data_IF_532246724039
#
_entry.id   IF_532246724039
#
_cell.length_a   1.000
_cell.length_b   1.000
_cell.length_c   1.000
_cell.angle_alpha   90.00
_cell.angle_beta   90.00
_cell.angle_gamma   90.00
#
_symmetry.space_group_name_H-M   'P 1'
#
loop_
_entity.id
_entity.type
_entity.pdbx_description
1 polymer ?
#
# COMPACT_ATOMS: atom_id res chain seq x y z
N UNK A 1 -29.34 2.17 3.29
CA UNK A 1 -29.08 3.58 3.71
C UNK A 1 -28.17 4.39 3.43
N UNK A 2 -27.61 5.55 3.11
CA UNK A 2 -26.75 6.20 3.02
C UNK A 2 -25.70 5.88 4.53
N UNK A 3 -26.67 5.72 5.61
CA UNK A 3 -25.92 5.44 6.61
C UNK A 3 -24.99 3.93 6.58
N UNK A 4 -25.75 3.22 6.12
CA UNK A 4 -25.22 1.45 5.86
C UNK A 4 -24.26 1.32 4.61
N UNK A 5 -23.83 2.54 3.70
CA UNK A 5 -22.85 3.20 2.81
C UNK A 5 -21.53 3.25 3.49
N UNK A 6 -21.20 3.76 4.29
CA UNK A 6 -20.13 4.87 5.26
C UNK A 6 -19.58 4.07 6.52
N UNK A 7 -20.57 2.90 7.07
CA UNK A 7 -20.87 2.82 8.20
C UNK A 7 -19.40 1.86 8.63
N UNK A 8 -18.67 1.11 7.37
CA UNK A 8 -17.26 0.98 7.95
C UNK A 8 -15.68 1.80 8.20
N UNK A 9 -16.30 3.22 7.43
CA UNK A 9 -15.42 4.18 7.53
C UNK A 9 -15.69 4.88 8.81
N UNK A 10 -16.77 5.31 9.29
CA UNK A 10 -17.27 5.79 10.37
C UNK A 10 -16.59 4.76 11.62
N UNK A 11 -16.80 3.95 11.64
CA UNK A 11 -15.85 2.70 12.02
C UNK A 11 -14.44 2.93 12.16
N UNK A 12 -13.85 3.44 11.13
CA UNK A 12 -12.16 3.46 10.82
C UNK A 12 -11.83 4.66 11.10
N UNK A 13 -12.45 5.96 10.91
CA UNK A 13 -12.07 7.02 11.18
C UNK A 13 -13.40 7.59 11.98
N UNK A 14 -13.68 9.08 12.60
CA UNK A 14 -14.42 9.36 13.24
C UNK A 14 -15.16 10.13 12.40
N UNK A 15 -16.56 10.15 12.34
CA UNK A 15 -17.15 10.92 11.63
C UNK A 15 -16.31 12.59 11.39
N UNK A 16 -16.78 13.48 10.17
CA UNK A 16 -16.59 14.84 10.07
C UNK A 16 -14.79 14.91 10.08
N UNK A 17 -14.41 14.13 10.51
CA UNK A 17 -12.45 14.27 10.34
C UNK A 17 -12.01 14.65 8.51
N UNK A 18 -11.11 15.10 8.49
CA UNK A 18 -10.73 15.64 6.98
C UNK A 18 -10.44 13.60 6.48
N UNK A 19 -9.83 13.22 7.40
CA UNK A 19 -9.55 11.43 6.73
C UNK A 19 -11.12 10.81 6.95
N UNK A 20 -12.19 10.85 6.95
CA UNK A 20 -13.42 10.63 7.17
C UNK A 20 -13.93 10.90 5.92
N UNK A 21 -13.80 12.25 5.91
CA UNK A 21 -14.62 12.73 4.64
C UNK A 21 -13.96 12.53 2.96
N UNK A 22 -12.10 11.98 3.12
CA UNK A 22 -11.52 11.27 1.83
C UNK A 22 -11.49 9.91 1.74
N UNK A 23 -11.70 9.31 2.83
CA UNK A 23 -12.51 7.72 2.85
C UNK A 23 -13.41 7.95 1.99
N UNK A 24 -14.90 9.18 2.54
CA UNK A 24 -16.27 8.21 1.99
C UNK A 24 -15.65 9.16 0.44
N UNK A 25 -15.13 10.42 0.31
CA UNK A 25 -14.66 10.50 -1.44
C UNK A 25 -14.10 9.21 -2.47
N UNK A 26 -13.70 8.49 -2.06
CA UNK A 26 -12.98 7.08 -2.24
C UNK A 26 -14.03 6.32 -2.30
N UNK A 27 -15.13 6.19 -1.47
CA UNK A 27 -16.07 5.61 -1.45
C UNK A 27 -17.09 5.58 -2.19
N UNK A 28 -17.25 6.97 -2.54
CA UNK A 28 -18.39 7.34 -3.57
C UNK A 28 -18.06 7.18 -5.17
N UNK A 29 -16.68 6.62 -5.30
CA UNK A 29 -15.74 6.57 -6.64
C UNK A 29 -15.44 5.05 -6.82
N UNK A 30 -15.36 4.67 -5.65
CA UNK A 30 -15.21 2.63 -5.57
C UNK A 30 -16.18 2.57 -4.37
N UNK A 31 -16.85 2.10 -5.16
CA UNK A 31 -18.33 1.40 -3.81
C UNK A 31 -17.66 0.07 -3.57
N UNK A 32 -16.73 -0.52 -3.85
CA UNK A 32 -15.85 -1.76 -3.27
C UNK A 32 -14.79 -1.25 -2.18
N UNK A 33 -14.45 0.16 -2.26
CA UNK A 33 -13.24 -0.07 -1.48
C UNK A 33 -13.84 0.18 0.23
N UNK A 34 -13.04 -1.05 1.10
CA UNK A 34 -13.75 -0.76 2.84
C UNK A 34 -12.10 -0.33 3.23
N UNK A 35 -11.88 0.42 4.00
CA UNK A 35 -10.42 0.93 4.80
C UNK A 35 -9.93 -0.30 5.15
N UNK A 36 -10.16 -1.15 6.08
CA UNK A 36 -9.55 -2.30 6.89
C UNK A 36 -8.95 -3.09 5.56
N UNK A 37 -9.78 -4.48 4.97
CA UNK A 37 -9.38 -4.69 3.93
C UNK A 37 -8.26 -4.11 3.18
N UNK A 38 -8.07 -2.47 2.79
CA UNK A 38 -7.35 -2.03 2.22
C UNK A 38 -5.75 -1.82 2.79
N UNK A 39 -5.72 -1.70 3.97
CA UNK A 39 -4.93 -1.56 5.41
C UNK A 39 -4.15 -2.73 5.34
N UNK A 40 -5.31 -3.89 5.17
CA UNK A 40 -4.96 -5.56 5.72
C UNK A 40 -3.68 -5.84 4.10
N UNK A 41 -4.49 -5.15 2.57
CA UNK A 41 -3.64 -5.54 1.58
C UNK A 41 -2.91 -4.87 1.37
N UNK A 42 -2.67 -3.67 1.76
CA UNK A 42 -1.24 -2.70 1.56
C UNK A 42 0.05 -3.28 2.85
N UNK A 43 -0.87 -4.11 3.87
CA UNK A 43 0.82 -4.75 4.99
C UNK A 43 0.94 -5.98 3.73
N UNK A 44 0.28 -7.06 3.32
CA UNK A 44 0.64 -8.14 2.26
C UNK A 44 1.69 -7.64 1.12
N UNK A 45 1.46 -6.37 0.41
CA UNK A 45 2.25 -5.75 -0.60
C UNK A 45 3.49 -5.16 -0.16
N UNK A 46 3.44 -4.66 0.67
CA UNK A 46 4.57 -4.23 1.62
C UNK A 46 5.63 -4.94 1.94
N UNK A 47 4.92 -5.76 2.74
CA UNK A 47 6.68 -7.61 2.63
C UNK A 47 6.34 -8.44 1.27
N UNK A 48 5.55 -8.55 0.40
CA UNK A 48 5.92 -8.74 -0.95
C UNK A 48 7.31 -8.12 -1.31
N UNK A 49 7.06 -6.71 -1.34
CA UNK A 49 7.73 -5.39 -2.13
C UNK A 49 9.11 -6.09 -1.22
N UNK A 50 9.46 -5.53 -0.32
CA UNK A 50 10.38 -5.82 0.84
C UNK A 50 11.42 -7.53 0.09
N UNK A 51 10.53 -8.34 0.35
CA UNK A 51 11.16 -9.90 0.16
C UNK A 51 11.53 -9.80 -1.51
N UNK A 52 10.78 -9.33 -2.27
CA UNK A 52 11.58 -9.31 -3.79
C UNK A 52 12.50 -8.09 -3.99
N UNK A 53 12.89 -7.24 -3.64
CA UNK A 53 13.58 -6.36 -3.31
C UNK A 53 14.74 -7.24 -2.88
N UNK A 54 14.76 -7.37 -1.73
CA UNK A 54 15.77 -8.17 -1.23
C UNK A 54 16.64 -9.50 -2.12
N UNK A 55 15.38 -9.91 -2.45
CA UNK A 55 15.49 -11.78 -3.38
C UNK A 55 15.93 -10.93 -5.18
N UNK A 56 15.93 -9.88 -5.18
CA UNK A 56 16.13 -9.76 -6.33
C UNK A 56 15.09 -9.32 -7.81
N UNK A 57 13.91 -10.15 -6.93
CA UNK A 57 12.50 -10.39 -7.88
C UNK A 57 11.75 -9.45 -8.56
N UNK A 58 12.57 -8.78 -10.15
CA UNK A 58 12.30 -7.92 -10.43
C UNK A 58 10.93 -7.88 -11.26
N UNK A 59 9.92 -9.41 -11.38
CA UNK A 59 9.01 -9.50 -12.09
C UNK A 59 7.89 -9.19 -10.88
N UNK A 60 8.08 -9.48 -9.48
CA UNK A 60 7.22 -9.33 -8.63
C UNK A 60 6.96 -7.58 -8.59
N UNK A 61 7.94 -7.17 -8.33
CA UNK A 61 8.12 -5.73 -8.20
C UNK A 61 7.58 -5.07 -9.59
N UNK A 62 7.58 -5.50 -10.77
CA UNK A 62 6.99 -4.58 -11.86
C UNK A 62 5.41 -4.66 -11.23
N UNK A 63 4.90 -5.57 -10.91
CA UNK A 63 3.51 -5.57 -10.67
C UNK A 63 3.06 -5.34 -9.50
N UNK A 64 3.99 -4.90 -8.61
CA UNK A 64 3.29 -4.14 -7.20
C UNK A 64 3.52 -2.52 -7.30
N UNK A 65 4.58 -2.41 -7.91
CA UNK A 65 5.21 -1.16 -8.08
C UNK A 65 5.04 -0.27 -9.46
N UNK A 66 4.36 1.29 -9.25
CA UNK A 66 4.67 2.34 -10.24
C UNK A 66 5.88 2.25 -11.17
N UNK A 67 5.87 2.83 -12.51
CA UNK A 67 7.12 2.71 -13.17
C UNK A 67 8.28 3.29 -12.49
N UNK A 68 8.03 4.03 -12.08
CA UNK A 68 9.01 5.19 -11.52
C UNK A 68 9.91 4.86 -10.35
N UNK A 69 8.83 3.96 -9.44
CA UNK A 69 9.44 3.27 -7.82
C UNK A 69 10.20 2.08 -8.67
N UNK A 70 9.78 1.45 -9.44
CA UNK A 70 9.95 0.27 -9.92
C UNK A 70 11.56 0.30 -10.89
N UNK A 71 11.32 1.23 -11.21
CA UNK A 71 12.99 1.67 -12.13
C UNK A 71 13.99 2.10 -10.89
N UNK A 72 13.60 2.68 -9.79
CA UNK A 72 14.86 3.07 -8.68
C UNK A 72 14.83 1.65 -8.17
N UNK A 73 14.15 0.85 -8.00
CA UNK A 73 14.32 -0.76 -7.45
C UNK A 73 15.65 -1.59 -7.88
N UNK A 74 15.11 -1.42 -9.74
CA UNK A 74 15.93 -1.85 -10.20
C UNK A 74 17.30 -1.59 -10.42
N UNK A 75 18.00 -0.30 -10.38
CA UNK A 75 18.63 0.05 -10.41
C UNK A 75 19.60 -0.13 -9.15
N UNK A 76 19.23 0.03 -8.13
CA UNK A 76 19.55 -0.55 -6.99
C UNK A 76 20.18 -2.00 -6.53
N UNK A 77 19.02 -2.83 -7.07
CA UNK A 77 19.52 -3.90 -7.08
C UNK A 77 20.47 -4.47 -8.47
N UNK A 78 20.07 -3.83 -9.41
CA UNK A 78 21.79 -3.85 -10.38
C UNK A 78 22.92 -3.78 -10.05
N UNK A 79 23.54 -2.48 -8.66
CA UNK A 79 24.32 -2.06 -8.48
C UNK A 79 24.95 -3.29 -7.05
N UNK A 80 23.88 -3.41 -6.30
CA UNK A 80 24.16 -4.37 -5.88
C UNK A 80 24.50 -6.07 -6.32
N UNK A 81 24.19 -6.65 -6.63
CA UNK A 81 25.02 -7.20 -7.79
C UNK A 81 25.78 -7.51 -8.33
N UNK A 82 26.47 -6.23 -8.94
CA UNK A 82 27.77 -5.74 -9.66
C UNK A 82 28.59 -6.21 -8.47
N UNK A 83 28.35 -5.78 -7.37
CA UNK A 83 28.99 -6.04 -6.17
C UNK A 83 29.18 -7.27 -5.75
N UNK A 84 28.49 -8.51 -6.12
CA UNK A 84 28.06 -9.71 -5.63
C UNK A 84 27.85 -10.20 -4.19
N UNK A 85 27.18 -9.19 -3.42
CA UNK A 85 26.45 -8.42 -2.53
C UNK A 85 24.79 -9.61 -2.24
N UNK A 86 24.86 -10.38 -1.39
CA UNK A 86 23.60 -10.90 -0.76
C UNK A 86 22.65 -10.32 0.27
N UNK A 87 21.70 -10.37 0.15
CA UNK A 87 20.81 -9.88 1.13
C UNK A 87 20.20 -11.68 1.73
N UNK A 88 20.70 -11.44 2.69
CA UNK A 88 19.28 -12.84 3.45
C UNK A 88 18.78 -11.46 4.65
N UNK A 89 17.14 -11.56 4.02
CA UNK A 89 16.31 -10.58 4.88
C UNK A 89 15.16 -11.74 5.31
N UNK A 90 15.00 -11.29 6.60
CA UNK A 90 13.86 -12.00 7.74
C UNK A 90 13.03 -11.07 7.81
N UNK A 91 11.96 -10.89 7.37
CA UNK A 91 10.66 -9.64 7.23
C UNK A 91 10.06 -10.70 8.65
N UNK A 92 9.88 -9.92 9.54
CA UNK A 92 9.07 -10.51 11.10
C UNK A 92 7.89 -9.91 10.85
N UNK A 93 7.42 -9.15 9.85
CA UNK A 93 5.46 -8.93 10.00
C UNK A 93 5.92 -6.96 10.60
N UNK A 94 4.56 -6.90 10.43
CA UNK A 94 4.32 -5.14 10.54
C UNK A 94 3.37 -4.89 12.06
N UNK A 95 3.89 -4.18 12.90
CA UNK A 95 3.71 -4.18 14.12
C UNK A 95 2.13 -3.16 14.26
N UNK A 96 2.10 -2.30 13.14
CA UNK A 96 0.98 -1.43 12.95
C UNK A 96 1.29 -0.55 11.46
N UNK A 97 -0.11 -0.91 10.76
CA UNK A 97 -0.39 0.38 9.38
C UNK A 97 -1.90 0.66 9.89
N UNK A 98 -1.72 1.98 9.31
CA UNK A 98 -3.23 2.77 9.68
C UNK A 98 -3.13 3.65 8.29
N UNK A 99 -4.33 4.44 7.84
CA UNK A 99 -4.52 5.51 7.07
C UNK A 99 -4.18 6.57 7.98
N UNK A 100 -3.87 7.59 7.11
CA UNK A 100 -2.98 8.84 8.22
C UNK A 100 -3.86 9.83 7.19
N UNK A 101 -4.30 9.94 6.41
CA UNK A 101 -4.43 10.88 5.11
C UNK A 101 -5.07 10.32 3.47
N UNK A 102 -6.39 10.62 3.17
CA UNK A 102 -7.21 10.23 2.11
C UNK A 102 -7.43 11.61 1.52
N UNK A 103 -6.71 11.28 0.02
CA UNK A 103 -7.19 12.51 -0.95
C UNK A 103 -7.47 11.47 -2.46
N UNK A 104 -8.76 11.92 -3.14
CA UNK A 104 -8.80 11.49 -4.69
C UNK A 104 -8.54 12.82 -5.59
N UNK A 105 -7.14 12.63 -6.10
CA UNK A 105 -6.35 13.39 -7.72
C UNK A 105 -7.40 12.76 -8.99
N UNK A 106 -8.07 14.40 -9.19
CA UNK A 106 -8.42 14.20 -10.77
C UNK A 106 -10.45 13.67 -11.20
N UNK A 107 -10.78 14.20 -10.16
CA UNK A 107 -12.33 14.47 -10.79
C UNK A 107 -12.63 14.70 -11.77
#
# INVERSE_FOLDING_TARGET
>A
SSAETYAAIDAFAKPDTDLNKGLRTIKDNDPSFEPKTFVDGAKMAYEMIVMAYADGDRKTLKNLLSREVYDGFVAAIGEREAKSEKIQSSFVGIDKADIVAAEMKGS
#
